data_IF_737373574473
#
_entry.id   IF_737373574473
#
_cell.length_a   1.000
_cell.length_b   1.000
_cell.length_c   1.000
_cell.angle_alpha   90.00
_cell.angle_beta   90.00
_cell.angle_gamma   90.00
#
_symmetry.space_group_name_H-M   'P 1'
#
loop_
_entity.id
_entity.type
_entity.pdbx_description
1 polymer ?
#
# COMPACT_ATOMS: atom_id res chain seq x y z
N UNK A 1 -16.12 -12.74 -15.40
CA UNK A 1 -14.76 -11.54 -16.07
C UNK A 1 -16.22 -10.15 -15.53
N UNK A 2 -15.25 -9.43 -14.83
CA UNK A 2 -16.03 -7.65 -15.29
C UNK A 2 -15.58 -6.79 -16.03
N UNK A 3 -16.37 -5.68 -15.90
CA UNK A 3 -15.74 -4.99 -16.75
C UNK A 3 -15.05 -4.10 -16.49
N UNK A 4 -14.12 -3.62 -17.43
CA UNK A 4 -12.68 -2.57 -17.28
C UNK A 4 -12.54 -1.49 -16.91
N UNK A 5 -12.82 -1.16 -15.77
CA UNK A 5 -13.29 -0.16 -14.91
C UNK A 5 -12.74 1.76 -15.79
N UNK A 6 -11.41 1.39 -15.88
CA UNK A 6 -10.41 2.21 -16.72
C UNK A 6 -10.62 2.06 -17.86
N UNK A 7 -11.61 1.63 -18.82
CA UNK A 7 -11.61 2.04 -20.16
C UNK A 7 -13.25 2.94 -19.99
N UNK A 8 -14.44 2.29 -18.69
CA UNK A 8 -15.53 3.34 -18.37
C UNK A 8 -15.07 4.62 -18.36
N UNK A 9 -14.08 4.70 -17.19
CA UNK A 9 -14.05 5.96 -17.24
C UNK A 9 -13.87 7.31 -17.90
N UNK A 10 -12.98 7.09 -19.35
CA UNK A 10 -12.71 8.09 -20.44
C UNK A 10 -13.95 8.46 -21.11
N UNK A 11 -15.12 7.44 -20.78
CA UNK A 11 -16.04 7.08 -21.44
C UNK A 11 -17.31 7.95 -20.58
N UNK A 12 -17.01 8.43 -19.70
CA UNK A 12 -18.03 9.11 -18.83
C UNK A 12 -18.92 8.32 -18.12
N UNK A 13 -18.60 6.79 -18.40
CA UNK A 13 -19.72 5.86 -17.76
C UNK A 13 -19.15 5.55 -16.32
N UNK A 14 -19.55 6.77 -15.44
CA UNK A 14 -18.78 6.96 -13.73
C UNK A 14 -19.96 5.63 -13.11
N UNK A 15 -21.32 5.68 -13.35
CA UNK A 15 -21.38 4.83 -12.30
C UNK A 15 -21.12 2.85 -12.44
N UNK A 16 -20.83 2.92 -13.59
CA UNK A 16 -20.56 1.48 -14.59
C UNK A 16 -19.33 1.53 -14.10
N UNK A 17 -18.65 2.38 -14.14
CA UNK A 17 -16.89 2.18 -13.50
C UNK A 17 -16.88 1.85 -12.19
N UNK A 18 -17.86 2.29 -11.36
CA UNK A 18 -17.90 2.04 -10.04
C UNK A 18 -18.77 0.65 -9.87
N UNK A 19 -19.40 0.22 -10.59
CA UNK A 19 -20.04 -0.92 -10.10
C UNK A 19 -18.72 -1.91 -10.46
N UNK A 20 -18.39 -1.56 -11.99
CA UNK A 20 -17.07 -2.73 -12.14
C UNK A 20 -16.03 -3.22 -11.24
N UNK A 21 -15.56 -1.56 -10.66
CA UNK A 21 -14.52 -1.94 -9.25
C UNK A 21 -14.95 -2.25 -8.25
N UNK A 22 -16.53 -2.43 -7.82
CA UNK A 22 -17.24 -2.68 -6.01
C UNK A 22 -17.24 -4.75 -6.92
N UNK A 23 -17.21 -4.82 -8.20
CA UNK A 23 -17.15 -6.48 -8.74
C UNK A 23 -16.05 -6.77 -8.69
N UNK A 24 -15.17 -5.96 -9.07
CA UNK A 24 -13.76 -6.59 -9.15
C UNK A 24 -13.15 -6.30 -7.26
N UNK A 25 -13.17 -5.90 -6.59
CA UNK A 25 -13.19 -6.23 -5.18
C UNK A 25 -13.21 -7.51 -4.58
N UNK A 26 -14.58 -7.99 -4.83
CA UNK A 26 -14.73 -9.21 -4.41
C UNK A 26 -14.11 -10.32 -5.04
N UNK A 27 -13.88 -10.09 -6.03
CA UNK A 27 -13.16 -11.36 -7.16
C UNK A 27 -11.50 -11.13 -6.68
N UNK A 28 -11.02 -10.33 -6.00
CA UNK A 28 -9.68 -9.70 -5.67
C UNK A 28 -9.58 -10.26 -4.20
N UNK A 29 -10.00 -10.16 -3.83
CA UNK A 29 -10.15 -10.74 -2.26
C UNK A 29 -10.07 -12.02 -2.43
N UNK A 30 -11.27 -13.14 -3.03
CA UNK A 30 -11.42 -14.64 -2.79
C UNK A 30 -9.90 -14.97 -3.60
N UNK A 31 -8.85 -14.13 -4.86
CA UNK A 31 -7.61 -14.49 -5.02
C UNK A 31 -6.74 -14.76 -4.03
N UNK A 32 -6.70 -13.56 -3.25
CA UNK A 32 -5.63 -13.29 -2.76
C UNK A 32 -5.70 -14.16 -1.41
N UNK A 33 -7.11 -14.71 -0.76
CA UNK A 33 -7.11 -15.68 0.09
C UNK A 33 -7.22 -17.00 0.07
N UNK A 34 -7.28 -17.36 -1.28
CA UNK A 34 -7.26 -18.39 -1.90
C UNK A 34 -5.62 -18.39 -1.67
N UNK A 35 -4.42 -17.30 -2.18
CA UNK A 35 -3.44 -17.66 -2.36
C UNK A 35 -2.26 -17.79 -1.16
N UNK A 36 -3.09 -17.09 -0.35
CA UNK A 36 -2.70 -16.87 1.31
C UNK A 36 -2.97 -18.08 2.28
N UNK A 37 -4.25 -18.87 1.69
CA UNK A 37 -4.63 -20.05 2.51
C UNK A 37 -3.25 -21.50 1.82
N UNK A 38 -2.92 -21.13 0.46
CA UNK A 38 -2.49 -22.30 -0.46
C UNK A 38 -0.66 -21.69 0.75
N UNK A 39 -0.22 -20.42 0.39
CA UNK A 39 0.96 -20.07 1.61
C UNK A 39 1.05 -20.97 2.67
N UNK A 40 0.06 -20.32 3.47
CA UNK A 40 0.10 -20.76 4.89
C UNK A 40 0.02 -22.20 4.98
N UNK A 41 -0.48 -23.13 4.40
CA UNK A 41 -0.48 -24.81 4.56
C UNK A 41 0.90 -24.88 3.76
N UNK A 42 1.27 -24.52 2.68
CA UNK A 42 2.96 -24.99 2.45
C UNK A 42 3.93 -24.45 3.62
N UNK A 43 3.61 -23.96 4.77
CA UNK A 43 4.42 -23.13 5.88
C UNK A 43 5.28 -21.77 5.80
N UNK A 44 4.55 -20.78 4.91
CA UNK A 44 5.33 -20.14 5.24
C UNK A 44 5.01 -18.55 6.49
N UNK A 45 5.19 -18.33 6.65
CA UNK A 45 5.72 -17.22 7.84
C UNK A 45 4.73 -16.10 7.51
N UNK A 46 4.85 -16.03 6.25
CA UNK A 46 3.74 -14.46 6.03
C UNK A 46 3.61 -14.24 4.64
N UNK A 47 3.21 -13.27 3.93
CA UNK A 47 3.03 -13.04 2.62
C UNK A 47 3.29 -11.39 2.92
N UNK A 48 3.71 -10.89 1.92
CA UNK A 48 3.54 -9.32 1.56
C UNK A 48 2.47 -8.86 -0.04
N UNK A 49 1.64 -8.56 0.48
CA UNK A 49 0.62 -7.56 -0.55
C UNK A 49 1.44 -6.16 -1.02
N UNK A 50 2.17 -6.86 -2.26
CA UNK A 50 2.77 -5.93 -3.43
C UNK A 50 1.83 -4.63 -3.90
N UNK A 51 2.42 -3.43 -3.72
CA UNK A 51 2.26 -2.33 -4.90
C UNK A 51 0.35 -2.13 -4.14
N UNK A 52 0.09 -1.84 -3.18
CA UNK A 52 -1.71 -1.88 -2.21
C UNK A 52 -1.90 -0.54 -3.25
N UNK A 53 -2.85 -0.55 -3.85
CA UNK A 53 -3.76 0.87 -4.02
C UNK A 53 -3.54 1.48 -5.13
N UNK A 54 -2.62 0.39 -6.51
CA UNK A 54 -1.41 1.03 -7.54
C UNK A 54 -2.90 1.50 -8.63
N UNK A 55 -4.12 0.38 -8.47
CA UNK A 55 -5.18 0.85 -9.24
C UNK A 55 -6.55 1.52 -8.68
N UNK A 56 -6.09 2.25 -7.48
CA UNK A 56 -7.00 3.18 -6.30
C UNK A 56 -7.60 2.86 -5.84
N UNK A 57 -8.59 3.49 -5.24
CA UNK A 57 -8.99 3.02 -3.35
C UNK A 57 -10.17 1.93 -4.06
N UNK A 58 -10.47 1.03 -4.94
CA UNK A 58 -10.89 -0.46 -4.79
C UNK A 58 -9.72 -1.39 -4.66
N UNK A 59 -8.60 -1.05 -5.39
CA UNK A 59 -7.59 -2.41 -4.88
C UNK A 59 -6.71 -2.29 -3.33
N UNK A 60 -7.24 -1.04 -3.07
CA UNK A 60 -6.57 -0.65 -1.58
C UNK A 60 -7.72 -1.28 -1.09
N UNK A 61 -8.84 -1.13 -1.48
CA UNK A 61 -10.02 -1.74 -0.18
C UNK A 61 -10.19 -3.41 0.13
N UNK A 62 -9.94 -3.74 -1.31
CA UNK A 62 -9.66 -5.36 -1.36
C UNK A 62 -8.49 -6.11 -0.64
N UNK A 63 -7.42 -5.00 -1.02
CA UNK A 63 -5.93 -5.92 0.11
C UNK A 63 -6.31 -5.57 1.44
N UNK A 64 -7.14 -4.51 2.37
CA UNK A 64 -7.92 -4.51 3.26
C UNK A 64 -8.91 -5.44 3.70
N UNK A 65 -9.27 -5.79 3.16
CA UNK A 65 -10.85 -6.74 3.48
C UNK A 65 -10.00 -8.24 3.11
N UNK A 66 -9.21 -8.70 2.24
CA UNK A 66 -8.55 -10.15 2.52
C UNK A 66 -7.42 -9.86 3.42
N UNK A 67 -6.79 -8.88 4.08
CA UNK A 67 -6.06 -8.94 4.96
C UNK A 67 -7.13 -9.68 6.27
N UNK A 68 -8.54 -8.86 6.67
CA UNK A 68 -8.76 -8.89 8.04
C UNK A 68 -9.25 -10.73 7.82
N UNK A 69 -9.56 -10.96 6.35
CA UNK A 69 -9.90 -12.47 6.42
C UNK A 69 -8.59 -13.48 6.82
N UNK A 70 -7.99 -13.40 6.29
CA UNK A 70 -6.80 -14.07 6.11
C UNK A 70 -6.50 -13.93 7.50
N UNK A 71 -6.00 -13.23 8.29
CA UNK A 71 -5.69 -12.89 10.17
C UNK A 71 -6.94 -13.27 10.46
N UNK A 72 -8.08 -13.29 10.07
CA UNK A 72 -9.00 -14.18 11.03
C UNK A 72 -9.31 -15.68 10.57
N UNK A 73 -8.54 -16.22 9.61
CA UNK A 73 -8.53 -17.24 9.48
C UNK A 73 -6.73 -18.04 10.08
N UNK A 74 -5.61 -17.25 9.76
CA UNK A 74 -4.10 -17.75 10.03
C UNK A 74 -4.26 -17.01 11.01
N UNK A 75 -4.68 -16.87 12.17
CA UNK A 75 -4.04 -15.53 13.34
C UNK A 75 -2.45 -15.34 13.83
N UNK A 76 -1.35 -16.34 13.27
CA UNK A 76 -0.15 -16.50 13.27
C UNK A 76 0.30 -15.85 12.18
N UNK A 77 -0.47 -16.13 11.00
CA UNK A 77 0.45 -15.66 9.53
C UNK A 77 0.90 -13.95 9.26
N UNK A 78 1.71 -14.21 9.13
CA UNK A 78 2.49 -12.57 9.16
C UNK A 78 1.83 -12.08 8.08
N UNK A 79 1.11 -10.72 7.78
CA UNK A 79 0.70 -10.04 6.61
C UNK A 79 1.15 -8.47 6.68
N UNK A 80 2.34 -8.11 6.00
CA UNK A 80 2.75 -7.23 5.32
C UNK A 80 1.83 -6.52 4.22
N UNK A 81 1.66 -5.36 4.17
CA UNK A 81 0.90 -4.17 3.18
C UNK A 81 1.66 -2.68 2.56
N UNK A 82 2.38 -3.72 1.17
CA UNK A 82 2.90 -2.67 0.76
C UNK A 82 2.52 -2.24 -0.29
N UNK A 83 2.00 -0.65 0.07
CA UNK A 83 1.74 0.39 -0.58
C UNK A 83 2.13 0.46 -2.29
N UNK A 84 1.25 1.36 -3.06
CA UNK A 84 1.75 1.65 -4.18
C UNK A 84 2.38 2.93 -4.39
N UNK A 85 2.01 4.24 -3.41
CA UNK A 85 1.98 5.47 -3.76
C UNK A 85 1.26 6.06 -1.78
N UNK A 86 2.01 7.53 -1.66
CA UNK A 86 1.79 8.18 -0.85
C UNK A 86 0.55 8.57 -0.31
N UNK A 87 -0.71 8.48 -1.89
CA UNK A 87 -1.75 8.81 -1.79
C UNK A 87 -2.98 7.98 -2.43
N UNK A 88 -4.01 7.42 -1.79
CA UNK A 88 -4.88 6.83 -2.68
C UNK A 88 -5.72 7.16 -3.64
N UNK A 89 -5.15 7.07 -4.77
CA UNK A 89 -5.87 7.73 -6.09
C UNK A 89 -7.68 7.26 -5.84
N UNK A 90 -8.98 8.11 -5.87
CA UNK A 90 -10.01 7.76 -5.89
C UNK A 90 -11.11 7.58 -7.35
N UNK A 91 -10.60 6.14 -7.98
CA UNK A 91 -11.18 5.77 -8.68
C UNK A 91 -12.49 5.58 -8.78
N UNK A 92 -12.87 5.00 -8.01
CA UNK A 92 -14.18 4.97 -7.48
C UNK A 92 -14.38 6.75 -6.32
N UNK A 93 -14.30 6.51 -6.03
CA UNK A 93 -14.10 8.04 -4.69
C UNK A 93 -14.72 8.48 -3.62
N UNK A 94 -15.37 6.66 -3.40
CA UNK A 94 -16.58 6.63 -2.46
C UNK A 94 -16.66 5.50 -1.58
N UNK A 95 -15.83 4.38 -1.78
CA UNK A 95 -15.70 3.32 -0.60
C UNK A 95 -14.92 3.29 0.23
N UNK A 96 -15.64 3.34 1.57
CA UNK A 96 -15.21 3.27 2.97
C UNK A 96 -15.50 1.79 3.71
N UNK A 97 -14.32 1.83 4.06
CA UNK A 97 -13.65 0.98 5.21
C UNK A 97 -13.95 1.84 6.54
N UNK A 98 -14.88 0.79 7.50
CA UNK A 98 -15.18 0.56 8.66
C UNK A 98 -15.31 2.46 8.85
N UNK A 99 -16.20 2.74 8.30
CA UNK A 99 -16.63 4.62 8.21
C UNK A 99 -15.67 5.20 7.78
N UNK A 100 -14.55 4.84 7.02
CA UNK A 100 -13.73 5.57 6.89
C UNK A 100 -13.22 5.77 5.06
N UNK A 101 -13.68 6.84 4.34
CA UNK A 101 -13.76 6.80 2.95
C UNK A 101 -12.03 6.32 2.32
N UNK A 102 -11.54 5.50 2.25
CA UNK A 102 -10.07 5.08 1.87
C UNK A 102 -9.59 6.22 0.55
N UNK A 103 -10.39 6.78 -0.29
CA UNK A 103 -10.30 7.79 -1.12
C UNK A 103 -9.20 8.62 -0.33
N UNK A 104 -7.65 9.10 -1.02
CA UNK A 104 -7.47 9.91 -0.38
C UNK A 104 -6.49 10.53 0.62
N UNK A 105 -6.38 8.99 1.53
CA UNK A 105 -5.58 8.96 2.55
C UNK A 105 -4.05 8.88 2.08
N UNK A 106 -3.56 9.64 3.31
CA UNK A 106 -1.91 10.07 2.92
C UNK A 106 -1.62 8.49 4.15
N UNK A 107 -0.28 8.49 4.19
CA UNK A 107 0.63 7.07 4.99
C UNK A 107 -0.16 7.01 6.36
N UNK A 108 -0.47 8.13 7.21
CA UNK A 108 -0.15 8.34 8.45
C UNK A 108 -1.70 7.67 8.84
N UNK A 109 -2.90 7.48 7.80
CA UNK A 109 -4.14 7.51 7.97
C UNK A 109 -4.46 5.72 6.87
N UNK A 110 -3.28 5.75 6.54
CA UNK A 110 -3.56 4.06 5.45
C UNK A 110 -2.98 3.22 6.42
N UNK A 111 -2.48 3.40 7.28
CA UNK A 111 -1.72 2.76 8.65
C UNK A 111 -2.47 2.04 9.72
N UNK A 112 -3.12 3.32 9.83
CA UNK A 112 -4.20 2.86 10.86
C UNK A 112 -5.74 1.72 10.27
N UNK A 113 -6.09 2.04 8.91
CA UNK A 113 -6.83 0.89 8.31
C UNK A 113 -6.05 -0.58 8.04
N UNK A 114 -4.96 -0.46 7.60
CA UNK A 114 -3.75 -1.83 7.69
C UNK A 114 -4.06 -2.21 8.98
N UNK A 115 -4.02 -1.77 9.98
CA UNK A 115 -3.98 -1.76 11.45
C UNK A 115 -5.43 -2.73 12.02
N UNK A 116 -6.13 -2.31 11.53
CA UNK A 116 -8.29 -2.32 11.97
C UNK A 116 -7.89 -3.78 11.29
N UNK A 117 -7.49 -4.06 10.12
CA UNK A 117 -7.37 -5.16 9.03
C UNK A 117 -6.49 -6.76 9.34
N UNK A 118 -5.91 -6.24 10.78
CA UNK A 118 -4.93 -7.11 11.11
C UNK A 118 -3.77 -7.33 10.54
N UNK A 119 -3.13 -6.07 9.41
CA UNK A 119 -1.58 -6.45 9.03
C UNK A 119 -1.09 -6.15 9.95
N UNK A 120 0.22 -7.04 9.95
CA UNK A 120 1.39 -6.85 11.12
C UNK A 120 2.19 -6.21 10.35
N UNK A 121 2.51 -5.74 9.02
CA UNK A 121 4.09 -5.08 8.80
C UNK A 121 3.21 -3.77 8.01
N UNK A 122 3.16 -2.40 8.09
CA UNK A 122 3.00 -1.54 7.26
C UNK A 122 4.05 -1.25 6.16
N UNK A 123 3.90 -1.51 4.71
CA UNK A 123 4.90 -0.77 3.64
C UNK A 123 4.58 0.80 3.35
N UNK A 124 4.98 1.39 4.03
CA UNK A 124 4.37 2.80 2.75
C UNK A 124 4.96 3.24 2.11
N UNK A 125 3.94 3.98 1.16
CA UNK A 125 5.60 4.16 -0.22
C UNK A 125 4.95 5.77 -0.27
N UNK A 126 6.25 6.78 -0.13
CA UNK A 126 6.63 7.80 -1.40
C UNK A 126 7.42 7.78 -2.23
N UNK A 127 6.52 8.19 -3.45
CA UNK A 127 7.03 8.07 -4.88
C UNK A 127 8.13 9.44 -5.38
N UNK A 128 9.47 9.50 -5.84
CA UNK A 128 10.21 9.99 -6.19
C UNK A 128 9.78 10.57 -7.50
N UNK A 129 9.64 12.30 -7.16
CA UNK A 129 9.53 13.20 -8.01
C UNK A 129 10.86 13.10 -9.09
N UNK A 130 11.11 12.03 -10.21
CA UNK A 130 11.37 12.90 -11.50
C UNK A 130 12.42 14.76 -11.78
N UNK A 131 11.62 14.98 -11.23
CA UNK A 131 11.93 16.43 -11.66
C UNK A 131 12.69 17.43 -10.40
N UNK A 132 13.04 16.53 -9.59
CA UNK A 132 13.33 17.02 -8.44
C UNK A 132 14.81 16.61 -7.90
N UNK A 133 15.78 16.72 -7.04
CA UNK A 133 16.55 16.84 -6.63
C UNK A 133 17.05 14.95 -5.58
N UNK A 134 17.48 14.56 -5.46
CA UNK A 134 17.59 13.59 -4.01
C UNK A 134 17.57 13.98 -2.92
N UNK A 135 17.87 14.90 -2.23
CA UNK A 135 17.45 16.10 -1.09
C UNK A 135 16.23 15.96 -0.99
N UNK A 136 15.78 16.16 -1.96
CA UNK A 136 14.52 16.72 -1.90
C UNK A 136 13.30 15.92 -2.02
N UNK A 137 13.69 14.88 -2.56
CA UNK A 137 12.91 13.57 -2.38
C UNK A 137 12.89 13.14 -0.86
N UNK A 138 14.46 13.03 -0.47
CA UNK A 138 14.74 13.02 0.75
C UNK A 138 13.83 13.02 2.03
N UNK A 139 13.83 14.80 1.82
CA UNK A 139 13.13 15.28 2.78
C UNK A 139 11.44 15.25 3.00
N UNK A 140 10.86 14.97 1.32
CA UNK A 140 9.50 14.69 1.38
C UNK A 140 9.13 13.32 1.81
N UNK A 141 10.14 12.50 1.70
CA UNK A 141 9.67 10.82 2.01
C UNK A 141 9.80 10.70 3.90
N UNK A 142 11.19 11.22 3.88
CA UNK A 142 11.51 11.18 5.76
C UNK A 142 9.95 12.32 6.38
N UNK A 143 9.51 13.13 5.79
CA UNK A 143 8.53 14.08 5.97
C UNK A 143 7.15 13.23 6.40
N UNK A 144 6.40 12.40 5.49
CA UNK A 144 5.56 11.37 4.89
C UNK A 144 5.58 9.96 6.07
N UNK A 145 6.54 9.28 6.21
CA UNK A 145 7.41 8.27 6.90
C UNK A 145 7.19 8.74 8.29
N UNK A 146 7.78 9.60 8.49
CA UNK A 146 8.00 10.26 9.87
C UNK A 146 6.91 10.61 10.65
N UNK A 147 5.19 11.18 9.91
CA UNK A 147 4.08 11.02 10.17
C UNK A 147 3.35 9.77 10.43
N UNK A 148 3.46 8.85 9.57
CA UNK A 148 3.49 7.23 9.51
C UNK A 148 3.71 7.05 10.79
N UNK A 149 4.95 6.57 11.16
CA UNK A 149 5.80 6.01 12.15
C UNK A 149 4.90 6.86 13.46
N UNK A 150 4.88 8.55 13.72
CA UNK A 150 3.79 8.49 15.21
C UNK A 150 2.51 8.14 14.84
N UNK A 151 1.86 7.56 14.24
CA UNK A 151 0.43 7.09 14.36
C UNK A 151 0.43 5.57 14.43
N UNK A 152 1.62 4.53 13.86
CA UNK A 152 1.64 3.58 13.90
C UNK A 152 2.03 2.89 15.07
N UNK A 153 1.16 1.42 15.37
CA UNK A 153 1.39 0.69 16.64
C UNK A 153 1.51 -0.38 15.97
N UNK A 154 1.41 -0.62 14.34
CA UNK A 154 2.49 -2.32 13.95
C UNK A 154 4.21 -1.56 13.10
N UNK A 155 4.80 -2.55 13.11
CA UNK A 155 6.04 -1.94 12.58
C UNK A 155 6.10 -1.64 11.04
N UNK A 156 6.63 -0.26 10.93
CA UNK A 156 6.93 0.27 9.51
C UNK A 156 8.10 0.01 8.63
N UNK A 157 7.43 -0.80 7.75
CA UNK A 157 8.78 -0.92 7.05
C UNK A 157 8.63 -0.11 5.39
N UNK A 158 9.37 0.93 5.43
CA UNK A 158 9.21 2.20 4.81
C UNK A 158 9.78 1.64 3.13
N UNK A 159 9.03 1.56 2.37
CA UNK A 159 9.22 0.39 0.41
C UNK A 159 10.08 1.83 -0.03
N UNK A 160 11.92 1.08 -0.30
CA UNK A 160 13.11 1.66 -0.72
C UNK A 160 13.52 1.17 -1.85
N UNK A 161 13.21 1.45 -3.34
CA UNK A 161 13.66 0.99 -4.49
C UNK A 161 13.35 1.90 -5.40
N UNK A 162 13.74 1.23 -6.58
CA UNK A 162 13.56 2.30 -7.69
C UNK A 162 12.04 3.05 -7.91
N UNK A 163 12.66 4.49 -7.81
CA UNK A 163 11.38 5.46 -7.80
C UNK A 163 10.82 5.52 -6.31
N UNK A 164 11.18 4.88 -5.14
CA UNK A 164 9.74 5.27 -4.60
C UNK A 164 11.24 5.56 -3.09
N UNK A 165 10.85 5.80 -1.93
CA UNK A 165 11.88 6.00 -0.43
C UNK A 165 12.48 6.90 -0.77
N UNK A 166 12.45 7.88 -2.01
CA UNK A 166 13.37 8.84 -2.12
C UNK A 166 14.76 8.16 -2.97
N UNK A 167 14.43 6.97 -3.82
CA UNK A 167 15.58 6.70 -4.15
C UNK A 167 15.38 6.96 -5.97
N UNK A 168 16.25 7.27 -6.71
CA UNK A 168 16.10 7.54 -8.12
C UNK A 168 15.27 6.18 -8.95
N UNK A 169 14.84 6.88 -10.01
CA UNK A 169 13.54 6.21 -11.33
C UNK A 169 14.95 5.84 -12.18
N UNK A 170 15.78 4.31 -12.08
CA UNK A 170 16.66 4.07 -12.05
C UNK A 170 17.13 2.46 -12.10
N UNK A 171 17.01 1.58 -13.32
CA UNK A 171 16.77 0.09 -13.25
C UNK A 171 18.41 -0.26 -11.78
N UNK A 172 19.39 0.56 -12.20
CA UNK A 172 19.76 -0.02 -10.87
C UNK A 172 20.34 1.44 -10.45
N UNK A 173 20.02 1.35 -8.85
CA UNK A 173 20.08 2.75 -8.13
C UNK A 173 21.27 2.79 -7.91
N UNK A 174 22.17 3.96 -7.53
CA UNK A 174 23.24 4.58 -6.91
C UNK A 174 23.20 4.20 -5.56
N UNK A 175 23.99 3.36 -4.95
CA UNK A 175 24.03 2.45 -3.86
C UNK A 175 24.20 3.46 -2.71
N UNK A 176 24.97 4.72 -2.91
CA UNK A 176 24.73 5.74 -2.06
C UNK A 176 23.53 6.78 -1.79
N UNK A 177 22.80 6.78 -3.24
CA UNK A 177 21.01 7.16 -2.87
C UNK A 177 20.74 6.33 -2.05
N UNK A 178 20.87 4.80 -2.23
CA UNK A 178 19.56 3.68 -1.22
C UNK A 178 19.82 4.06 0.25
N UNK A 179 21.32 4.01 0.27
CA UNK A 179 22.07 3.72 1.74
C UNK A 179 21.27 4.88 2.64
N UNK A 180 21.62 6.52 1.75
CA UNK A 180 21.64 7.53 2.70
C UNK A 180 20.29 7.87 2.77
N UNK A 181 18.88 7.10 1.45
CA UNK A 181 17.60 6.75 1.89
C UNK A 181 17.33 5.99 3.17
N UNK A 182 17.57 4.88 3.06
CA UNK A 182 17.09 3.84 4.24
C UNK A 182 18.05 4.22 5.42
N UNK A 183 19.08 4.86 5.20
CA UNK A 183 19.95 5.58 6.64
C UNK A 183 18.50 6.79 7.39
N UNK A 184 17.65 7.76 6.57
CA UNK A 184 17.40 9.20 7.01
C UNK A 184 15.72 8.21 7.68
N UNK A 185 15.33 7.16 6.50
CA UNK A 185 14.20 6.55 6.55
C UNK A 185 14.04 6.13 8.47
N UNK A 186 14.95 5.66 8.64
CA UNK A 186 15.36 4.76 10.05
C UNK A 186 15.32 6.13 11.10
N UNK A 187 16.42 6.87 11.29
CA UNK A 187 16.87 7.31 11.88
C UNK A 187 15.67 8.95 12.20
N UNK A 188 15.79 9.14 10.97
CA UNK A 188 14.42 10.52 11.00
C UNK A 188 13.61 10.20 10.49
N UNK A 189 12.62 9.38 9.90
CA UNK A 189 11.89 8.88 9.77
C UNK A 189 11.01 7.55 10.72
N UNK A 190 11.96 7.17 11.52
CA UNK A 190 11.62 6.42 12.88
C UNK A 190 11.24 4.68 11.81
N UNK A 191 11.11 4.60 10.56
CA UNK A 191 10.80 3.49 10.49
C UNK A 191 11.41 2.27 11.24
N UNK A 192 10.72 1.34 11.80
CA UNK A 192 10.94 0.16 12.61
C UNK A 192 11.31 -1.35 12.06
N UNK A 193 10.49 -1.45 10.86
CA UNK A 193 10.17 -3.04 10.21
C UNK A 193 10.75 -3.19 9.35
N UNK A 194 12.31 -2.72 9.39
CA UNK A 194 13.50 -2.60 8.32
C UNK A 194 14.38 -4.22 8.80
#
# INVERSE_FOLDING_TARGET
PVDNWSELLPRAKIAEARRAQEEAIDLAVKDMVYIADGMYEAGADGMNFDTCGASGDADFMAALEAAKIIRGKHPDFGVEMGMAGEFILGMHGQLEYEGTRVAGLYPHRQVELAEKAGVTIFGPVVNTSSNRSFPWNLARAVTFIKACCETAEIPVHANVGMGVGATPMTPVPPADAVSRASKALIEIGKADGL
#
